data_IF_118394282521
#
_entry.id   IF_118394282521
#
_cell.length_a   1.000
_cell.length_b   1.000
_cell.length_c   1.000
_cell.angle_alpha   90.00
_cell.angle_beta   90.00
_cell.angle_gamma   90.00
#
_symmetry.space_group_name_H-M   'P 1'
#
loop_
_entity.id
_entity.type
_entity.pdbx_description
1 polymer ?
#
# COMPACT_ATOMS: atom_id res chain seq x y z
N UNK A 1 10.49 -14.77 8.38
CA UNK A 1 12.18 -14.40 8.88
C UNK A 1 11.85 -13.17 9.97
N UNK A 2 10.80 -12.13 9.64
CA UNK A 2 11.14 -11.14 11.48
C UNK A 2 10.53 -11.74 12.39
N UNK A 3 9.33 -12.34 12.38
CA UNK A 3 9.22 -13.31 13.88
C UNK A 3 10.26 -14.32 14.35
N UNK A 4 10.95 -14.72 13.33
CA UNK A 4 12.05 -15.61 13.78
C UNK A 4 13.22 -15.24 14.45
N UNK A 5 13.27 -13.76 13.54
CA UNK A 5 14.99 -13.84 14.13
C UNK A 5 14.74 -12.64 15.47
N UNK A 6 13.21 -12.14 15.96
CA UNK A 6 12.81 -11.54 16.95
C UNK A 6 12.93 -12.83 18.00
N UNK A 7 12.35 -13.60 17.74
CA UNK A 7 12.12 -14.86 18.99
C UNK A 7 13.74 -15.35 19.46
N UNK A 8 14.46 -15.38 18.28
CA UNK A 8 16.16 -15.47 18.35
C UNK A 8 16.82 -14.77 18.92
N UNK A 9 16.24 -13.40 19.32
CA UNK A 9 17.22 -12.34 19.63
C UNK A 9 18.18 -12.16 18.58
N UNK A 10 17.87 -12.31 17.40
CA UNK A 10 18.92 -12.00 16.34
C UNK A 10 18.70 -10.80 15.30
N UNK A 11 19.25 -9.64 15.41
CA UNK A 11 18.86 -8.53 14.62
C UNK A 11 18.83 -8.98 13.23
N UNK A 12 18.13 -8.06 12.61
CA UNK A 12 17.43 -7.96 11.26
C UNK A 12 17.05 -6.84 10.72
N UNK A 13 17.93 -6.14 9.44
CA UNK A 13 17.86 -5.15 8.65
C UNK A 13 16.74 -5.22 7.77
N UNK A 14 16.21 -3.97 7.55
CA UNK A 14 15.63 -3.61 6.61
C UNK A 14 16.31 -4.15 4.95
N UNK A 15 17.52 -3.90 5.15
CA UNK A 15 18.13 -4.53 3.62
C UNK A 15 18.09 -6.29 3.64
N UNK A 16 18.18 -6.30 5.04
CA UNK A 16 18.16 -8.19 4.93
C UNK A 16 16.99 -8.75 4.21
N UNK A 17 15.66 -8.31 5.16
CA UNK A 17 14.35 -8.05 4.31
C UNK A 17 14.12 -7.99 3.16
N UNK A 18 14.45 -7.00 2.73
CA UNK A 18 14.50 -6.33 1.48
C UNK A 18 15.03 -7.46 0.12
N UNK A 19 16.44 -7.67 0.93
CA UNK A 19 17.09 -8.98 -0.30
C UNK A 19 16.42 -10.58 0.22
N UNK A 20 15.83 -10.84 1.19
CA UNK A 20 14.78 -12.05 1.27
C UNK A 20 13.62 -11.90 0.20
N UNK A 21 12.83 -10.77 0.40
CA UNK A 21 11.64 -11.06 -0.63
C UNK A 21 12.35 -10.47 -1.89
N UNK A 22 13.33 -10.25 -2.52
CA UNK A 22 13.88 -10.03 -3.65
C UNK A 22 13.98 -11.73 -4.07
N UNK A 23 14.82 -12.32 -3.28
CA UNK A 23 14.90 -14.08 -3.32
C UNK A 23 13.79 -14.68 -3.75
N UNK A 24 13.00 -14.34 -2.98
CA UNK A 24 11.29 -14.74 -2.99
C UNK A 24 10.81 -14.60 -4.44
N UNK A 25 10.77 -13.51 -4.72
CA UNK A 25 10.49 -12.96 -6.39
C UNK A 25 10.80 -13.64 -7.20
N UNK A 26 12.13 -14.11 -7.37
CA UNK A 26 13.17 -14.47 -8.44
C UNK A 26 12.67 -16.54 -8.22
N UNK A 27 12.14 -16.54 -6.92
CA UNK A 27 12.39 -18.12 -6.53
C UNK A 27 10.55 -18.71 -6.97
N UNK A 28 9.43 -17.36 -7.17
CA UNK A 28 8.25 -17.13 -7.91
C UNK A 28 8.32 -17.24 -9.23
N UNK A 29 8.84 -16.82 -9.74
CA UNK A 29 9.53 -16.17 -11.14
C UNK A 29 8.28 -15.35 -11.63
N UNK A 30 8.68 -14.07 -10.59
CA UNK A 30 8.35 -12.41 -10.50
C UNK A 30 9.61 -11.81 -10.94
N UNK A 31 9.30 -11.00 -11.71
CA UNK A 31 9.94 -9.19 -12.22
C UNK A 31 9.77 -8.06 -11.95
N UNK A 32 10.19 -7.26 -11.55
CA UNK A 32 9.75 -5.51 -10.84
C UNK A 32 10.84 -4.89 -11.54
N UNK A 33 10.49 -3.23 -11.56
CA UNK A 33 11.35 -2.66 -11.78
C UNK A 33 12.25 -2.02 -10.92
N UNK A 34 12.21 -2.29 -9.80
CA UNK A 34 12.55 -1.84 -8.19
C UNK A 34 12.56 -3.23 -7.15
N UNK A 35 13.31 -3.19 -6.42
CA UNK A 35 13.14 -3.77 -5.62
C UNK A 35 12.14 -3.58 -4.23
N UNK A 36 11.44 -4.75 -3.32
CA UNK A 36 10.67 -3.58 -2.41
C UNK A 36 10.72 -3.03 -1.32
N UNK A 37 10.44 -2.03 -0.99
CA UNK A 37 10.23 -1.29 0.17
C UNK A 37 10.19 -2.17 1.27
N UNK A 38 11.22 -1.87 2.54
CA UNK A 38 11.19 -2.06 3.58
C UNK A 38 11.25 -1.29 5.00
N UNK A 39 10.23 -0.65 5.28
CA UNK A 39 10.97 0.64 6.24
C UNK A 39 10.41 0.39 7.62
N UNK A 40 11.12 0.91 8.63
CA UNK A 40 10.84 0.53 9.96
C UNK A 40 10.92 2.24 10.67
N UNK A 41 10.09 2.24 11.50
CA UNK A 41 9.37 3.36 12.14
C UNK A 41 9.26 4.45 11.77
N UNK A 42 10.70 5.41 11.80
CA UNK A 42 10.56 6.87 11.34
C UNK A 42 11.12 6.63 9.97
N UNK A 43 11.54 5.76 9.24
CA UNK A 43 12.02 5.50 7.66
C UNK A 43 10.43 5.37 6.91
N UNK A 44 9.79 4.54 8.05
CA UNK A 44 8.48 4.34 6.84
C UNK A 44 7.38 5.67 6.94
N UNK A 45 7.95 7.02 7.77
CA UNK A 45 7.60 8.17 7.82
C UNK A 45 7.60 9.12 6.68
N UNK A 46 8.66 8.69 5.45
CA UNK A 46 8.98 8.80 4.35
C UNK A 46 8.41 8.09 3.76
N UNK A 47 7.65 8.55 2.40
CA UNK A 47 7.02 7.83 1.26
C UNK A 47 7.61 7.06 0.33
N UNK A 48 8.60 7.98 0.50
CA UNK A 48 9.32 7.72 -0.96
C UNK A 48 10.97 6.80 -0.60
N UNK A 49 10.55 6.19 0.91
CA UNK A 49 12.38 5.46 1.72
C UNK A 49 12.11 4.15 0.68
N UNK A 50 13.52 4.04 0.48
CA UNK A 50 14.01 2.70 -0.10
C UNK A 50 15.25 2.33 0.52
N UNK A 51 15.32 1.24 1.31
CA UNK A 51 16.34 0.39 2.13
C UNK A 51 18.01 0.27 0.53
N UNK A 52 18.73 0.95 1.01
CA UNK A 52 19.99 0.16 0.23
C UNK A 52 21.10 -0.36 1.45
N UNK A 53 21.98 -1.14 0.66
CA UNK A 53 23.56 -1.08 1.47
C UNK A 53 24.16 -0.08 2.12
N UNK A 54 23.71 0.86 2.03
CA UNK A 54 24.84 2.22 2.27
C UNK A 54 23.46 3.15 3.28
N UNK A 55 22.37 2.88 3.22
CA UNK A 55 21.21 3.20 4.10
C UNK A 55 20.22 2.18 4.48
N UNK A 56 19.89 1.79 5.20
CA UNK A 56 19.29 1.03 6.31
C UNK A 56 19.43 1.31 7.58
N UNK A 57 18.51 0.56 8.49
CA UNK A 57 18.46 0.25 9.45
C UNK A 57 18.23 -1.03 10.20
N UNK A 58 18.51 -1.35 11.35
CA UNK A 58 18.12 -2.77 12.08
C UNK A 58 16.56 -2.10 12.81
N UNK A 59 15.81 -3.20 12.67
CA UNK A 59 14.49 -3.08 13.53
C UNK A 59 14.36 -3.15 14.90
N UNK A 60 14.00 -2.41 15.41
CA UNK A 60 13.70 -2.17 16.82
C UNK A 60 13.15 -3.01 17.50
N UNK A 61 12.52 -2.98 18.99
CA UNK A 61 11.59 -3.77 19.37
C UNK A 61 9.97 -2.26 19.45
N UNK A 62 9.15 -3.21 19.52
CA UNK A 62 7.73 -2.03 19.79
C UNK A 62 7.79 -0.90 18.43
N UNK A 63 8.31 -1.97 17.12
CA UNK A 63 8.32 -0.14 15.88
C UNK A 63 7.15 -0.74 15.34
N UNK A 64 7.01 -0.22 14.46
CA UNK A 64 5.88 -0.36 13.01
C UNK A 64 6.76 -0.99 12.11
N UNK A 65 6.65 -1.71 10.95
CA UNK A 65 7.22 -2.21 9.98
C UNK A 65 6.34 -2.00 8.67
N UNK A 66 6.67 -1.08 7.56
CA UNK A 66 5.90 -0.72 6.60
C UNK A 66 6.65 -2.03 5.32
N UNK A 67 5.82 -2.69 4.47
CA UNK A 67 6.87 -3.86 3.72
C UNK A 67 5.37 -3.37 2.15
N UNK A 68 6.29 -2.97 1.25
CA UNK A 68 5.51 -2.15 -0.29
C UNK A 68 6.23 -3.09 -1.08
N UNK A 69 5.48 -3.71 -1.83
CA UNK A 69 6.07 -4.99 -2.76
C UNK A 69 5.01 -4.95 -4.18
N UNK A 70 5.53 -4.53 -5.31
CA UNK A 70 5.13 -5.06 -6.51
C UNK A 70 5.73 -5.96 -7.78
N UNK A 71 5.55 -6.46 -8.32
CA UNK A 71 5.71 -7.07 -9.16
C UNK A 71 4.74 -7.77 -10.38
N UNK A 72 5.30 -8.97 -11.45
CA UNK A 72 4.37 -9.42 -12.74
C UNK A 72 5.22 -10.78 -12.86
N UNK A 73 4.58 -11.79 -13.38
CA UNK A 73 4.89 -12.72 -14.11
C UNK A 73 5.55 -12.33 -15.42
N UNK A 74 7.29 -13.21 -15.19
CA UNK A 74 8.10 -12.76 -16.50
C UNK A 74 7.63 -12.95 -17.46
N UNK A 75 6.60 -12.72 -18.27
CA UNK A 75 5.61 -12.70 -19.56
C UNK A 75 5.24 -11.74 -20.14
N UNK A 76 5.23 -11.39 -21.57
CA UNK A 76 4.19 -10.73 -22.34
C UNK A 76 2.82 -11.07 -21.50
N UNK A 77 2.38 -9.35 -21.20
CA UNK A 77 1.18 -9.10 -21.63
C UNK A 77 0.66 -9.52 -20.27
N UNK A 78 1.68 -9.37 -19.04
CA UNK A 78 1.79 -9.78 -17.65
C UNK A 78 1.39 -8.34 -16.88
N UNK A 79 0.44 -8.40 -16.51
CA UNK A 79 -0.19 -7.48 -15.48
C UNK A 79 0.80 -7.09 -14.11
N UNK A 80 1.28 -5.78 -13.39
CA UNK A 80 1.77 -5.67 -12.27
C UNK A 80 0.18 -5.99 -10.96
N UNK A 81 0.48 -6.65 -9.92
CA UNK A 81 0.04 -6.38 -8.48
C UNK A 81 1.45 -5.58 -7.76
N UNK A 82 0.09 -4.61 -7.05
CA UNK A 82 0.86 -3.94 -5.93
C UNK A 82 0.51 -4.04 -4.31
N UNK A 83 1.31 -4.26 -3.49
CA UNK A 83 0.69 -4.21 -2.22
C UNK A 83 1.33 -3.74 -1.25
N UNK A 84 0.68 -2.92 -0.55
CA UNK A 84 1.87 -2.68 0.77
C UNK A 84 0.71 -3.49 2.16
N UNK A 85 1.97 -3.76 2.95
CA UNK A 85 1.73 -4.34 4.34
C UNK A 85 1.88 -4.22 5.44
N UNK A 86 1.54 -3.83 6.76
CA UNK A 86 1.94 -3.08 7.89
C UNK A 86 2.00 -4.01 9.27
N UNK A 87 3.71 -4.18 9.76
CA UNK A 87 3.73 -5.03 10.87
C UNK A 87 4.08 -4.26 12.05
N UNK A 88 4.27 -4.89 13.37
CA UNK A 88 4.70 -4.37 14.33
C UNK A 88 5.38 -4.95 14.86
N UNK A 89 6.92 -5.00 15.21
CA UNK A 89 7.69 -5.78 15.69
C UNK A 89 7.93 -6.30 17.68
N UNK A 90 6.67 -5.43 18.16
CA UNK A 90 6.23 -5.61 19.51
C UNK A 90 4.84 -6.78 19.46
N UNK A 91 4.53 -7.30 20.29
CA UNK A 91 3.36 -8.22 20.98
C UNK A 91 2.14 -7.65 21.12
N UNK A 92 1.86 -6.23 21.09
CA UNK A 92 0.67 -5.65 21.48
C UNK A 92 1.07 -3.96 20.43
N UNK A 93 -0.07 -3.92 19.22
CA UNK A 93 0.34 -2.73 18.59
C UNK A 93 -0.55 -1.25 19.28
N UNK A 94 0.30 -0.63 19.73
CA UNK A 94 -0.16 0.58 20.51
C UNK A 94 -1.02 1.51 19.62
N UNK A 95 -2.19 1.41 20.62
CA UNK A 95 -3.52 2.50 19.60
C UNK A 95 -3.50 3.69 19.14
N UNK A 96 -2.07 4.33 19.06
CA UNK A 96 -2.18 5.94 18.24
C UNK A 96 -1.80 4.92 17.08
N UNK A 97 -1.03 3.89 16.87
CA UNK A 97 -1.01 3.07 15.59
C UNK A 97 -2.19 2.26 14.99
N UNK A 98 -2.50 2.14 15.65
CA UNK A 98 -4.18 1.09 15.59
C UNK A 98 -4.90 1.55 14.90
N UNK A 99 -5.35 3.10 15.61
CA UNK A 99 -6.30 4.09 15.35
C UNK A 99 -6.21 4.78 13.84
N UNK A 100 -5.07 5.33 13.59
CA UNK A 100 -4.28 5.80 12.69
C UNK A 100 -4.53 4.41 11.12
N UNK A 101 -4.51 3.58 11.45
CA UNK A 101 -4.44 2.22 10.54
C UNK A 101 -5.98 2.40 10.08
N UNK A 102 -6.63 2.19 11.13
CA UNK A 102 -8.35 2.10 10.57
C UNK A 102 -8.81 3.28 10.08
N UNK A 103 -8.01 4.29 10.19
CA UNK A 103 -8.43 5.93 9.35
C UNK A 103 -8.55 5.38 7.90
N UNK A 104 -7.21 4.87 7.88
CA UNK A 104 -6.54 4.98 6.28
C UNK A 104 -7.29 3.48 5.56
N UNK A 105 -7.55 2.34 6.79
CA UNK A 105 -8.55 1.19 6.35
C UNK A 105 -9.54 1.85 5.66
N UNK A 106 -10.42 2.32 6.51
CA UNK A 106 -11.67 3.23 6.36
C UNK A 106 -11.67 3.74 4.95
N UNK A 107 -10.67 4.94 4.78
CA UNK A 107 -10.99 5.79 3.35
C UNK A 107 -9.98 4.42 2.37
N UNK A 108 -9.62 3.49 2.38
CA UNK A 108 -9.62 2.41 1.34
C UNK A 108 -10.77 1.63 0.98
N UNK A 109 -11.58 1.43 1.95
CA UNK A 109 -12.93 0.47 1.86
C UNK A 109 -13.62 1.84 1.25
N UNK A 110 -13.68 3.25 1.99
CA UNK A 110 -14.91 3.95 1.20
C UNK A 110 -14.36 4.26 -0.80
N UNK A 111 -13.16 4.02 -0.85
CA UNK A 111 -12.53 4.40 -1.93
C UNK A 111 -13.06 3.06 -2.95
N UNK A 112 -12.98 1.95 -2.31
CA UNK A 112 -13.59 0.39 -3.05
C UNK A 112 -14.40 0.47 -3.42
N UNK A 113 -15.69 0.87 -2.27
CA UNK A 113 -17.35 0.98 -2.15
C UNK A 113 -17.68 2.09 -2.91
N UNK A 114 -17.18 3.33 -3.40
CA UNK A 114 -17.45 4.31 -4.42
C UNK A 114 -17.70 3.51 -5.91
N UNK A 115 -16.35 3.17 -6.12
CA UNK A 115 -16.22 2.47 -7.10
C UNK A 115 -16.99 1.34 -7.38
N UNK A 116 -17.45 0.39 -6.92
CA UNK A 116 -18.24 -1.17 -7.27
C UNK A 116 -19.91 -0.16 -7.12
N UNK A 117 -20.45 0.48 -6.60
CA UNK A 117 -21.52 1.33 -6.52
C UNK A 117 -21.71 2.43 -7.74
N UNK A 118 -20.72 2.91 -8.16
CA UNK A 118 -21.02 3.54 -9.33
C UNK A 118 -20.72 2.79 -10.53
N UNK A 119 -19.96 1.80 -10.46
CA UNK A 119 -20.15 0.82 -11.90
C UNK A 119 -21.58 -0.20 -11.83
N UNK A 120 -21.76 -0.34 -10.74
CA UNK A 120 -22.97 -0.92 -10.91
C UNK A 120 -24.33 -0.42 -10.60
N UNK A 121 -24.44 1.21 -11.15
CA UNK A 121 -25.33 1.95 -10.98
C UNK A 121 -25.32 2.43 -12.58
N UNK A 122 -24.62 2.23 -13.41
CA UNK A 122 -23.44 2.39 -14.83
C UNK A 122 -23.25 4.09 -14.62
N UNK A 123 -23.20 4.65 -13.84
CA UNK A 123 -22.74 6.16 -13.16
C UNK A 123 -20.92 6.12 -13.86
N UNK A 124 -21.01 7.07 -14.64
CA UNK A 124 -19.74 7.61 -14.68
C UNK A 124 -18.85 8.27 -13.41
N UNK A 125 -17.37 7.62 -13.26
CA UNK A 125 -16.79 7.99 -12.12
C UNK A 125 -15.02 8.41 -12.48
N UNK A 126 -14.67 9.00 -12.21
CA UNK A 126 -13.46 9.78 -12.51
C UNK A 126 -12.33 10.12 -11.31
N UNK A 127 -11.11 9.73 -11.54
CA UNK A 127 -10.30 8.98 -10.60
C UNK A 127 -10.19 10.00 -9.62
N UNK A 128 -10.35 11.39 -9.99
CA UNK A 128 -10.31 12.30 -9.19
C UNK A 128 -11.81 11.90 -7.62
N UNK A 129 -12.45 11.56 -8.47
CA UNK A 129 -13.70 11.62 -7.40
C UNK A 129 -13.41 10.72 -6.40
N UNK A 130 -12.42 9.19 -6.78
CA UNK A 130 -12.52 8.65 -5.99
C UNK A 130 -11.50 8.64 -4.99
N UNK A 131 -10.13 9.81 -5.02
CA UNK A 131 -9.25 10.29 -4.45
C UNK A 131 -9.61 11.03 -3.24
N UNK A 132 -10.72 11.92 -3.43
CA UNK A 132 -11.21 13.06 -2.86
C UNK A 132 -12.18 12.06 -1.67
N UNK A 133 -12.71 11.20 -2.21
CA UNK A 133 -13.69 10.31 -1.37
C UNK A 133 -12.57 9.78 -0.40
N UNK A 134 -11.61 9.21 -0.36
CA UNK A 134 -10.72 8.52 0.64
C UNK A 134 -9.77 9.84 1.33
N UNK A 135 -9.91 10.92 0.89
CA UNK A 135 -9.02 12.30 1.31
C UNK A 135 -9.70 13.21 2.42
N UNK A 136 -11.29 13.07 2.18
CA UNK A 136 -12.62 13.22 3.04
C UNK A 136 -12.59 12.67 4.32
N UNK A 137 -11.97 11.01 4.44
CA UNK A 137 -12.36 10.09 5.26
C UNK A 137 -11.35 10.46 6.31
N UNK A 138 -9.83 10.53 5.75
CA UNK A 138 -8.49 11.01 6.15
C UNK A 138 -8.44 12.30 6.75
N UNK A 139 -9.70 13.65 6.34
CA UNK A 139 -9.32 14.78 7.13
C UNK A 139 -10.89 14.83 7.94
N UNK A 140 -11.49 14.08 8.22
CA UNK A 140 -12.36 13.86 8.85
C UNK A 140 -12.30 13.39 10.30
N UNK A 141 -10.77 12.51 10.25
CA UNK A 141 -10.16 12.11 11.61
C UNK A 141 -8.70 13.14 11.92
N UNK A 142 -9.08 14.39 11.29
CA UNK A 142 -7.94 15.27 11.49
C UNK A 142 -6.63 15.10 11.15
N UNK A 143 -6.33 13.96 9.97
CA UNK A 143 -5.06 13.38 9.90
C UNK A 143 -5.10 13.65 8.07
N UNK A 144 -5.64 15.26 7.74
CA UNK A 144 -5.31 15.58 6.21
C UNK A 144 -3.95 15.53 5.41
N UNK A 145 -3.29 16.62 6.58
CA UNK A 145 -1.89 17.16 6.53
C UNK A 145 -0.88 15.95 6.08
N UNK A 146 -1.44 14.67 6.65
CA UNK A 146 -0.46 13.58 6.78
C UNK A 146 -0.70 12.59 5.49
N UNK A 147 -1.83 13.05 4.87
CA UNK A 147 -1.85 12.04 3.32
C UNK A 147 -0.98 12.92 1.69
N UNK A 148 -0.20 12.86 2.08
CA UNK A 148 1.22 13.54 0.78
C UNK A 148 0.96 12.60 -0.40
N UNK A 149 0.02 11.96 -0.91
CA UNK A 149 0.56 11.57 -2.27
C UNK A 149 -1.32 10.93 -2.57
N UNK A 150 -1.44 10.50 -3.34
CA UNK A 150 -2.46 10.23 -4.87
C UNK A 150 -3.17 8.91 -4.06
N UNK A 151 -4.55 8.90 -3.69
CA UNK A 151 -5.21 7.61 -3.25
C UNK A 151 -4.51 6.50 -4.03
N UNK A 152 -4.47 6.48 -5.35
CA UNK A 152 -3.80 5.17 -6.01
C UNK A 152 -3.47 5.39 -7.58
N UNK A 153 -3.07 4.26 -8.48
CA UNK A 153 -2.51 4.58 -9.78
C UNK A 153 -3.00 3.48 -10.35
N UNK A 154 -3.25 3.49 -11.74
CA UNK A 154 -3.16 2.37 -12.71
C UNK A 154 -2.41 1.58 -12.84
N UNK A 155 -2.75 0.23 -13.30
CA UNK A 155 -1.83 -0.40 -12.44
C UNK A 155 -1.95 -1.29 -14.43
N UNK A 156 -0.80 -2.07 -14.76
CA UNK A 156 -0.55 -2.65 -16.48
C UNK A 156 0.35 -3.44 -16.61
N UNK A 157 1.16 -3.27 -17.66
CA UNK A 157 2.15 -4.06 -17.83
C UNK A 157 3.51 -3.23 -17.58
N UNK A 158 3.15 -2.00 -16.77
CA UNK A 158 4.23 -0.74 -15.86
C UNK A 158 3.16 -0.80 -15.13
N UNK A 159 4.09 -1.31 -13.65
CA UNK A 159 3.34 -0.43 -12.31
C UNK A 159 2.65 0.95 -12.33
N UNK A 160 3.20 1.76 -12.58
CA UNK A 160 2.51 3.14 -12.58
C UNK A 160 1.68 2.89 -14.19
N UNK A 161 0.55 2.54 -14.71
CA UNK A 161 -0.20 1.96 -15.96
C UNK A 161 -0.23 3.42 -16.72
N UNK A 162 -0.59 3.13 -18.34
CA UNK A 162 -0.94 4.30 -18.93
C UNK A 162 -3.01 4.56 -18.46
N UNK A 163 -3.50 4.15 -17.44
CA UNK A 163 -4.78 4.09 -17.24
C UNK A 163 -5.00 5.84 -16.00
N UNK A 164 -6.46 5.53 -15.73
CA UNK A 164 -6.74 6.41 -15.31
C UNK A 164 -6.08 6.47 -13.17
N UNK A 165 -5.36 7.27 -13.04
CA UNK A 165 -5.23 7.86 -11.69
C UNK A 165 -6.23 8.06 -10.61
N UNK A 166 -5.96 7.53 -9.36
CA UNK A 166 -7.62 7.99 -7.93
C UNK A 166 -6.72 8.90 -7.40
N UNK A 167 -6.46 10.21 -8.34
CA UNK A 167 -5.99 11.23 -8.34
C UNK A 167 -6.32 12.75 -8.31
N UNK A 168 -6.46 13.61 -6.91
CA UNK A 168 -6.92 14.80 -6.87
C UNK A 168 -5.85 15.68 -6.00
N UNK A 169 -4.32 15.36 -6.12
CA UNK A 169 -3.48 15.73 -5.89
C UNK A 169 -2.51 16.09 -5.67
N UNK A 170 -1.99 15.09 -6.67
CA UNK A 170 -0.49 15.35 -7.44
C UNK A 170 -0.61 15.77 -8.67
N UNK A 171 -2.26 15.21 -9.37
CA UNK A 171 -2.61 15.61 -10.12
C UNK A 171 -4.41 16.01 -10.54
N UNK A 172 -5.10 16.58 -11.36
CA UNK A 172 -6.49 16.04 -10.92
C UNK A 172 -6.64 15.29 -12.24
N UNK A 173 -6.95 13.89 -11.96
CA UNK A 173 -7.15 13.05 -13.14
C UNK A 173 -8.63 13.02 -13.64
N UNK A 174 -9.02 13.65 -14.16
CA UNK A 174 -10.13 13.80 -15.02
C UNK A 174 -10.61 12.87 -15.62
N UNK A 175 -9.89 11.56 -15.95
CA UNK A 175 -10.07 10.69 -16.98
C UNK A 175 -11.05 9.65 -16.23
N UNK A 176 -12.39 9.07 -17.12
CA UNK A 176 -13.24 8.23 -16.34
C UNK A 176 -12.27 6.69 -16.22
N UNK A 177 -12.81 6.14 -15.24
CA UNK A 177 -12.94 4.83 -14.75
C UNK A 177 -13.89 4.13 -15.42
N UNK A 178 -12.62 2.91 -16.31
CA UNK A 178 -13.30 2.23 -17.46
C UNK A 178 -13.43 0.75 -16.60
N UNK A 179 -14.26 -0.41 -17.36
CA UNK A 179 -14.50 -1.95 -17.23
C UNK A 179 -12.96 -1.74 -18.06
N UNK A 180 -12.20 -3.00 -17.34
CA UNK A 180 -11.43 -3.53 -17.95
C UNK A 180 -10.31 -2.96 -16.97
N UNK A 181 -10.17 -1.19 -16.39
CA UNK A 181 -8.99 -0.79 -15.47
C UNK A 181 -8.87 -1.62 -14.41
N UNK A 182 -7.11 -1.77 -13.95
CA UNK A 182 -6.41 -2.13 -12.99
C UNK A 182 -6.31 -1.24 -11.96
N UNK A 183 -6.19 -0.71 -10.88
CA UNK A 183 -6.20 0.02 -10.38
C UNK A 183 -5.34 -0.28 -9.04
N UNK A 184 -4.44 0.32 -8.07
CA UNK A 184 -4.12 0.51 -6.32
C UNK A 184 -5.04 1.31 -5.53
N UNK A 185 -5.60 1.31 -4.75
CA UNK A 185 -5.76 1.94 -4.08
C UNK A 185 -5.23 1.96 -2.39
N UNK A 186 -4.28 3.00 -2.37
CA UNK A 186 -3.48 2.95 -1.26
C UNK A 186 -3.17 3.93 -0.32
N UNK A 187 -4.59 4.77 -0.11
CA UNK A 187 -4.41 5.44 1.10
C UNK A 187 -3.20 5.44 2.53
N UNK A 188 -2.38 6.21 2.58
CA UNK A 188 -1.45 6.30 3.77
C UNK A 188 -1.23 7.76 4.64
N UNK A 189 -0.81 7.95 5.75
CA UNK A 189 -0.59 9.04 6.61
C UNK A 189 1.20 8.63 7.02
N UNK A 190 1.73 9.92 7.27
CA UNK A 190 3.14 10.13 7.12
C UNK A 190 3.51 11.02 8.33
N UNK A 191 3.85 10.25 9.42
CA UNK A 191 4.01 11.50 10.60
C UNK A 191 5.89 11.40 10.38
N UNK A 192 6.37 12.40 11.49
CA UNK A 192 7.96 12.61 11.50
C UNK A 192 8.17 11.48 11.88
N UNK A 193 8.03 10.69 12.81
CA UNK A 193 8.69 9.37 13.42
C UNK A 193 8.06 8.05 13.16
N UNK A 194 6.91 8.13 12.04
CA UNK A 194 6.25 6.58 11.83
C UNK A 194 5.73 7.02 10.37
N UNK A 195 5.38 6.19 9.63
CA UNK A 195 4.23 6.02 8.75
C UNK A 195 3.38 4.74 8.52
N UNK A 196 1.95 5.04 8.09
CA UNK A 196 1.22 3.93 7.71
C UNK A 196 0.68 3.64 6.50
N UNK A 197 0.80 3.22 5.54
CA UNK A 197 0.06 2.47 4.19
C UNK A 197 -0.79 1.55 4.27
N UNK A 198 -1.54 1.17 3.70
CA UNK A 198 -2.34 0.08 3.65
C UNK A 198 -2.96 0.11 1.90
N UNK A 199 -2.56 -0.99 1.21
CA UNK A 199 -2.44 -0.79 0.06
C UNK A 199 -3.67 -2.26 -0.68
N UNK A 200 -4.07 -2.57 -1.94
CA UNK A 200 -4.69 -4.03 -2.27
C UNK A 200 -5.23 -3.13 -4.13
N UNK A 201 -5.44 -4.09 -5.04
CA UNK A 201 -5.61 -3.98 -6.13
C UNK A 201 -6.92 -3.99 -5.90
N UNK A 202 -7.66 -3.12 -6.76
CA UNK A 202 -9.26 -3.07 -7.38
C UNK A 202 -8.75 -3.12 -9.12
N UNK A 203 -9.62 -3.95 -9.55
CA UNK A 203 -10.26 -4.50 -10.79
C UNK A 203 -11.85 -4.39 -11.37
N UNK A 204 -12.04 -3.05 -12.09
CA UNK A 204 -13.01 -2.65 -12.62
C UNK A 204 -13.70 -3.83 -13.89
N UNK A 205 -14.90 -4.28 -13.38
CA UNK A 205 -15.85 -5.40 -14.03
C UNK A 205 -17.10 -4.49 -14.84
N UNK A 206 -17.51 -5.46 -15.84
CA UNK A 206 -18.97 -5.08 -16.21
C UNK A 206 -20.29 -4.58 -15.11
N UNK A 207 -19.70 -5.23 -14.01
CA UNK A 207 -21.42 -5.54 -12.96
C UNK A 207 -20.62 -5.44 -11.46
N UNK A 208 -19.40 -4.38 -11.37
CA UNK A 208 -18.96 -3.83 -10.24
C UNK A 208 -17.37 -4.10 -10.17
N UNK A 209 -16.79 -3.98 -8.73
CA UNK A 209 -15.24 -3.73 -9.03
C UNK A 209 -14.90 -5.14 -8.09
N UNK A 210 -13.75 -5.37 -8.21
CA UNK A 210 -13.72 -6.63 -7.36
C UNK A 210 -11.62 -6.52 -6.82
N UNK A 211 -11.56 -6.54 -5.82
CA UNK A 211 -10.71 -6.65 -5.37
C UNK A 211 -9.68 -7.65 -5.21
N UNK A 212 -8.36 -7.61 -5.58
CA UNK A 212 -7.79 -9.15 -5.76
C UNK A 212 -6.63 -9.01 -4.46
N UNK A 213 -6.81 -10.22 -3.82
CA UNK A 213 -5.58 -10.32 -3.01
C UNK A 213 -6.48 -10.26 -1.22
N UNK A 214 -5.84 -10.46 -0.42
CA UNK A 214 -6.16 -10.37 0.73
C UNK A 214 -6.23 -8.86 1.18
N UNK A 215 -7.41 -8.22 2.05
CA UNK A 215 -7.21 -7.03 2.93
C UNK A 215 -6.86 -6.88 4.15
N UNK A 216 -5.45 -6.47 4.35
CA UNK A 216 -5.50 -5.82 5.69
C UNK A 216 -6.63 -5.17 6.49
N UNK A 217 -6.92 -5.94 7.67
CA UNK A 217 -7.47 -5.03 8.34
C UNK A 217 -7.29 -4.38 9.71
N UNK A 218 -5.87 -4.81 10.01
CA UNK A 218 -5.30 -4.73 11.59
C UNK A 218 -4.08 -4.89 10.98
N UNK A 219 -3.17 -4.39 11.74
CA UNK A 219 -1.36 -4.43 12.32
C UNK A 219 -1.22 -5.37 12.37
N UNK A 220 -0.05 -6.41 11.83
CA UNK A 220 0.18 -7.66 11.99
C UNK A 220 1.21 -7.71 13.57
N UNK A 221 1.04 -8.04 14.73
CA UNK A 221 2.12 -7.89 15.92
C UNK A 221 2.80 -9.12 15.09
N UNK A 222 4.09 -9.05 15.60
CA UNK A 222 5.31 -9.94 15.05
C UNK A 222 6.24 -10.76 15.98
N UNK A 223 6.16 -10.37 17.46
CA UNK A 223 6.15 -10.66 18.61
C UNK A 223 5.34 -11.46 19.39
N UNK A 224 5.89 -12.71 20.02
CA UNK A 224 4.34 -13.56 20.79
C UNK A 224 4.25 -13.11 21.88
#
# INVERSE_FOLDING_TARGET
LVQQRLESGTPVTEFEIQDAMWAWFEEAGLVSDSRPVVAAQENAGDPHYLPTPARHRSLGEDEILLLDLWGKLDRPGAVFADITWMGYTGATVPTRYASAFDVICDARDTAIDLVDRRVREGRPLHGWEVDRAARERVAAAGLADYFVHRTGHSLGEEVHGNGVHLDDFETHDDRRLLTGSGVTVEPGVYFEDFGLRTEINLFVESGGARVTGARQTEIRPLAS
#
